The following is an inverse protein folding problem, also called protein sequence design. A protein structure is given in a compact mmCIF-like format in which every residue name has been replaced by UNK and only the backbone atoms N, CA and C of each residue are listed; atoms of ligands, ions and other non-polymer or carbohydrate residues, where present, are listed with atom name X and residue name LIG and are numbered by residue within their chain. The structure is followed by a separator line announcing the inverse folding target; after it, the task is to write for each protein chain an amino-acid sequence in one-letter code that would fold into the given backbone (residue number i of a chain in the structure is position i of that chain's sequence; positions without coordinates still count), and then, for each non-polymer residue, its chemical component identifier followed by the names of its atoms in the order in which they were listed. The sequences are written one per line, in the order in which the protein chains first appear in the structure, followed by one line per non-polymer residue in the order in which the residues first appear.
data_IF_812865528851
#
_entry.id   IF_812865528851
#
_cell.length_a   1.000
_cell.length_b   1.000
_cell.length_c   1.000
_cell.angle_alpha   90.00
_cell.angle_beta   90.00
_cell.angle_gamma   90.00
#
_symmetry.space_group_name_H-M   'P 1'
#
loop_
_entity.id
_entity.type
_entity.pdbx_description
1 polymer ?
#
# COMPACT_ATOMS: atom_id res chain seq x y z
N UNK A 1 -23.01 11.11 -8.12
CA UNK A 1 -22.60 11.02 -9.87
C UNK A 1 -21.56 12.10 -9.90
N UNK A 2 -21.39 12.55 -9.12
CA UNK A 2 -20.33 14.27 -9.29
C UNK A 2 -18.92 13.70 -9.13
N UNK A 3 -18.57 12.67 -8.12
CA UNK A 3 -17.26 12.50 -7.82
C UNK A 3 -16.84 11.31 -8.93
N UNK A 4 -17.41 10.34 -9.37
CA UNK A 4 -17.36 9.37 -10.91
C UNK A 4 -16.24 10.38 -11.78
N UNK A 5 -17.27 11.71 -11.85
CA UNK A 5 -16.89 12.38 -13.59
C UNK A 5 -15.65 13.03 -13.14
N UNK A 6 -15.26 13.37 -11.87
CA UNK A 6 -14.49 14.61 -11.11
C UNK A 6 -13.02 13.65 -11.66
N UNK A 7 -13.09 12.41 -10.67
CA UNK A 7 -11.75 11.17 -10.77
C UNK A 7 -11.46 10.81 -12.49
N UNK A 8 -12.81 10.67 -13.24
CA UNK A 8 -12.19 10.77 -14.92
C UNK A 8 -11.77 11.27 -15.51
N UNK A 9 -11.58 12.68 -15.41
CA UNK A 9 -11.24 13.74 -15.79
C UNK A 9 -9.96 14.20 -15.59
N UNK A 10 -9.49 13.87 -13.92
CA UNK A 10 -8.57 13.77 -13.69
C UNK A 10 -7.68 12.82 -14.45
N UNK A 11 -7.72 11.74 -14.33
CA UNK A 11 -7.03 10.56 -14.90
C UNK A 11 -7.16 10.71 -16.28
N UNK A 12 -7.53 11.23 -17.32
CA UNK A 12 -7.72 11.73 -18.59
C UNK A 12 -6.66 12.53 -19.03
N UNK A 13 -6.53 13.57 -17.68
CA UNK A 13 -5.79 14.38 -17.80
C UNK A 13 -4.08 14.27 -17.71
N UNK A 14 -4.10 13.27 -17.41
CA UNK A 14 -2.79 12.69 -16.53
C UNK A 14 -2.34 12.42 -15.16
N UNK A 15 -3.19 12.76 -14.54
CA UNK A 15 -3.36 13.16 -13.10
C UNK A 15 -2.71 11.66 -12.47
N UNK A 16 -2.02 11.45 -10.81
CA UNK A 16 -1.68 10.30 -10.72
C UNK A 16 -2.41 10.45 -9.14
N UNK A 17 -2.76 9.10 -8.90
CA UNK A 17 -3.32 9.08 -7.38
C UNK A 17 -2.85 7.77 -6.73
N UNK A 18 -2.39 8.23 -5.48
CA UNK A 18 -2.40 7.19 -4.42
C UNK A 18 -2.81 7.23 -3.58
N UNK A 19 -3.78 5.88 -3.27
CA UNK A 19 -4.57 5.58 -1.97
C UNK A 19 -4.09 4.72 -1.25
N UNK A 20 -3.77 4.88 0.49
CA UNK A 20 -3.35 4.84 1.24
C UNK A 20 -4.72 4.20 2.62
N UNK A 21 -4.52 3.16 3.07
CA UNK A 21 -5.80 3.02 4.38
C UNK A 21 -4.99 1.85 5.03
N UNK A 22 -5.07 2.54 6.70
CA UNK A 22 -5.05 1.45 7.27
C UNK A 22 -5.73 0.19 7.68
N UNK A 23 -5.23 -1.02 7.63
CA UNK A 23 -5.80 -2.42 7.30
C UNK A 23 -6.61 -2.70 8.84
N UNK A 24 -6.77 -2.10 10.41
CA UNK A 24 -7.17 -2.25 10.97
C UNK A 24 -7.60 -1.51 12.09
N UNK A 25 -8.49 0.03 10.54
CA UNK A 25 -9.42 0.84 10.57
C UNK A 25 -10.40 0.68 10.99
N UNK A 26 -11.27 0.85 12.37
CA UNK A 26 -12.25 0.67 12.90
C UNK A 26 -13.19 1.90 13.02
N UNK A 27 -12.57 3.16 12.36
CA UNK A 27 -14.09 4.31 11.98
C UNK A 27 -14.08 3.89 10.64
N UNK A 28 -13.00 3.62 9.66
CA UNK A 28 -13.95 3.60 8.18
C UNK A 28 -13.49 2.34 7.58
N UNK A 29 -14.29 1.42 7.04
CA UNK A 29 -14.10 0.02 6.81
C UNK A 29 -12.70 0.15 5.23
N UNK A 30 -11.98 -0.15 5.48
CA UNK A 30 -11.07 -0.70 3.95
C UNK A 30 -12.02 -1.17 3.15
N UNK A 31 -12.77 -1.80 3.31
CA UNK A 31 -13.96 -2.51 2.11
C UNK A 31 -14.52 -1.48 1.10
N UNK A 32 -14.63 -0.30 2.28
CA UNK A 32 -15.31 1.04 1.17
C UNK A 32 -14.61 1.60 0.40
N UNK A 33 -13.21 1.59 0.42
CA UNK A 33 -11.85 2.07 -0.20
C UNK A 33 -11.66 0.84 -1.32
N UNK A 34 -11.66 0.06 -1.32
CA UNK A 34 -11.64 -0.80 -2.11
C UNK A 34 -13.11 -1.30 -2.80
N UNK A 35 -13.78 -1.40 -2.77
CA UNK A 35 -15.17 -0.57 -3.50
C UNK A 35 -14.98 0.72 -4.36
N UNK A 36 -14.89 1.58 -3.50
CA UNK A 36 -14.34 3.06 -4.58
C UNK A 36 -13.19 2.54 -5.60
N UNK A 37 -12.19 1.60 -5.18
CA UNK A 37 -10.88 1.60 -6.22
C UNK A 37 -11.60 1.04 -7.37
N UNK A 38 -12.14 -0.16 -6.94
CA UNK A 38 -13.20 -1.07 -7.43
C UNK A 38 -13.82 -0.33 -8.83
N UNK A 39 -15.16 0.31 -8.28
CA UNK A 39 -15.88 1.11 -9.08
C UNK A 39 -14.99 2.42 -9.69
N UNK A 40 -13.74 2.91 -9.34
CA UNK A 40 -13.04 3.60 -10.21
C UNK A 40 -12.97 2.95 -11.22
N UNK A 41 -11.93 1.61 -11.46
CA UNK A 41 -11.49 1.30 -12.60
C UNK A 41 -12.77 0.89 -13.24
N UNK A 42 -13.82 0.40 -12.93
CA UNK A 42 -14.74 0.21 -14.04
C UNK A 42 -15.34 1.22 -14.81
N UNK A 43 -14.73 2.77 -13.92
CA UNK A 43 -15.39 3.37 -14.17
C UNK A 43 -14.34 4.53 -15.92
N UNK A 44 -13.34 4.06 -15.56
CA UNK A 44 -11.94 4.43 -16.33
C UNK A 44 -11.51 3.77 -17.33
N UNK A 45 -11.66 2.26 -16.87
CA UNK A 45 -11.00 1.61 -17.58
C UNK A 45 -9.65 0.61 -16.78
N UNK A 46 -9.52 -0.60 -16.75
CA UNK A 46 -8.49 -1.07 -16.52
C UNK A 46 -6.91 -0.70 -16.71
N UNK A 47 -6.59 -0.61 -17.48
CA UNK A 47 -5.80 0.03 -18.35
C UNK A 47 -5.35 1.41 -17.66
N UNK A 48 -6.25 2.19 -18.40
CA UNK A 48 -5.99 3.91 -17.16
C UNK A 48 -6.45 4.24 -15.79
N UNK A 49 -6.33 2.78 -15.23
CA UNK A 49 -6.82 2.80 -13.60
C UNK A 49 -5.20 2.43 -13.16
N UNK A 50 -4.45 1.14 -13.93
CA UNK A 50 -3.37 1.11 -13.71
C UNK A 50 -2.30 2.08 -14.32
N UNK A 51 -2.55 2.53 -15.44
CA UNK A 51 -1.27 3.72 -15.53
C UNK A 51 -1.49 4.80 -14.50
N UNK A 52 -2.33 5.25 -13.90
CA UNK A 52 -2.92 6.02 -13.28
C UNK A 52 -3.06 6.25 -11.52
N UNK A 53 -3.25 4.69 -11.28
CA UNK A 53 -3.66 4.67 -9.32
C UNK A 53 -2.68 3.85 -9.15
N UNK A 54 -2.66 4.07 -7.39
CA UNK A 54 -2.09 3.18 -6.22
C UNK A 54 -2.47 2.89 -5.59
N UNK A 55 -2.65 1.90 -5.02
CA UNK A 55 -3.56 1.50 -3.76
C UNK A 55 -2.95 0.47 -2.79
N UNK A 56 -2.69 1.17 -1.57
CA UNK A 56 -1.95 0.21 -0.47
C UNK A 56 -3.12 0.17 0.52
N UNK A 57 -2.64 -1.30 1.35
CA UNK A 57 -3.39 -1.53 2.97
C UNK A 57 -2.06 -2.11 3.68
N UNK A 58 -2.44 -0.54 4.91
CA UNK A 58 -1.53 -1.00 5.63
C UNK A 58 -2.03 -1.85 6.57
N UNK A 59 -0.98 -3.26 6.39
CA UNK A 59 -2.13 -4.06 7.69
C UNK A 59 -1.66 -3.74 9.29
N UNK A 60 -2.73 -3.61 9.94
CA UNK A 60 -2.41 -3.57 11.44
C UNK A 60 -2.35 -2.12 11.67
N UNK A 61 -2.44 -1.25 10.87
CA UNK A 61 -2.62 0.21 11.34
C UNK A 61 -4.36 0.59 11.16
N UNK A 62 -4.20 1.53 12.40
CA UNK A 62 -5.43 2.19 13.05
C UNK A 62 -6.01 3.02 11.26
N UNK A 63 -6.91 4.14 12.33
CA UNK A 63 -7.42 5.47 11.27
C UNK A 63 -6.47 6.45 10.98
N UNK A 64 -5.63 6.74 9.92
CA UNK A 64 -4.80 7.24 9.83
C UNK A 64 -3.17 7.02 9.73
N UNK A 65 -3.01 6.17 11.54
CA UNK A 65 -1.69 6.05 12.50
C UNK A 65 -2.47 5.01 13.27
N UNK A 66 -0.88 4.45 14.13
CA UNK A 66 -1.47 3.67 15.18
C UNK A 66 -1.42 2.25 15.03
N UNK A 67 -1.90 1.84 16.07
CA UNK A 67 -1.86 0.36 16.17
C UNK A 67 -0.50 -0.58 15.62
N UNK A 68 -0.99 -1.63 15.31
CA UNK A 68 0.34 -2.90 15.29
C UNK A 68 1.32 -2.56 14.63
N UNK A 69 0.39 -2.05 13.09
CA UNK A 69 1.37 -1.61 11.60
C UNK A 69 2.66 -0.78 11.47
N UNK A 70 3.20 -0.78 10.46
CA UNK A 70 3.76 0.11 10.06
C UNK A 70 3.39 1.62 9.28
N UNK A 71 2.85 2.59 10.36
CA UNK A 71 2.28 3.88 10.11
C UNK A 71 3.14 5.18 9.39
N UNK A 72 4.10 5.06 9.19
CA UNK A 72 5.03 5.48 8.66
C UNK A 72 5.92 5.40 7.04
N UNK A 73 5.00 6.28 6.08
CA UNK A 73 5.97 5.83 4.79
C UNK A 73 5.19 6.88 3.56
N UNK A 74 6.80 7.35 2.94
CA UNK A 74 6.69 8.37 2.44
C UNK A 74 6.07 8.42 1.12
N UNK A 75 5.09 8.43 0.88
CA UNK A 75 3.78 8.64 0.19
C UNK A 75 4.04 9.74 -1.23
N UNK A 76 4.55 11.13 -0.54
CA UNK A 76 4.82 12.31 -1.03
C UNK A 76 5.99 11.78 -2.09
N UNK A 77 6.98 11.82 -1.77
CA UNK A 77 7.99 11.73 -2.83
C UNK A 77 7.31 10.33 -3.61
N UNK A 78 7.46 9.43 -3.30
CA UNK A 78 6.47 8.40 -4.28
C UNK A 78 5.90 8.98 -5.83
N UNK A 79 4.64 9.79 -5.11
CA UNK A 79 4.17 10.71 -5.69
C UNK A 79 4.57 11.34 -6.45
N UNK A 80 5.84 12.18 -6.39
CA UNK A 80 6.70 13.38 -7.35
C UNK A 80 7.54 12.33 -7.96
N UNK A 81 8.11 11.39 -7.61
CA UNK A 81 9.15 10.67 -8.25
C UNK A 81 8.06 10.02 -9.39
N UNK A 82 6.62 9.70 -9.48
CA UNK A 82 5.97 9.10 -10.35
C UNK A 82 5.28 10.66 -11.53
N UNK A 83 4.96 11.47 -10.65
CA UNK A 83 4.59 12.61 -11.95
C UNK A 83 5.88 13.32 -12.68
N UNK A 84 7.06 13.69 -11.95
CA UNK A 84 7.82 14.27 -12.48
C UNK A 84 9.04 13.14 -13.14
N UNK A 85 9.11 11.84 -12.79
CA UNK A 85 10.24 10.76 -13.63
C UNK A 85 9.29 9.74 -14.56
N UNK A 86 8.17 9.74 -14.30
CA UNK A 86 7.42 8.34 -14.74
C UNK A 86 7.90 7.24 -13.96
N UNK A 87 7.98 7.31 -12.64
CA UNK A 87 8.63 5.74 -11.67
C UNK A 87 7.66 5.93 -11.17
N UNK A 88 6.45 4.51 -11.74
CA UNK A 88 5.00 4.35 -10.75
C UNK A 88 5.81 3.77 -9.98
N UNK A 89 5.07 3.74 -8.47
CA UNK A 89 5.57 3.13 -6.94
C UNK A 89 5.04 1.90 -7.31
N UNK A 90 5.83 0.82 -7.06
CA UNK A 90 5.56 -1.19 -6.88
C UNK A 90 5.32 -0.64 -5.42
N UNK A 91 6.23 -1.24 -4.82
CA UNK A 91 6.10 -1.76 -3.07
C UNK A 91 6.78 -0.71 -2.85
N UNK A 92 6.38 0.12 -1.96
CA UNK A 92 7.03 0.95 -0.90
C UNK A 92 7.77 0.39 0.58
N UNK A 93 7.81 1.37 1.21
CA UNK A 93 8.73 0.76 2.52
C UNK A 93 7.45 1.61 3.25
N UNK A 94 7.40 0.87 4.20
CA UNK A 94 6.22 1.35 5.95
C UNK A 94 7.43 0.91 6.79
N UNK A 95 7.04 1.75 7.70
CA UNK A 95 7.90 2.25 9.21
C UNK A 95 7.61 1.98 10.30
N UNK A 96 7.62 1.42 11.60
CA UNK A 96 6.97 1.75 12.72
C UNK A 96 8.28 2.29 13.25
N UNK A 97 7.94 3.70 14.25
CA UNK A 97 9.25 4.74 15.30
C UNK A 97 8.24 4.00 16.18
N UNK A 98 9.40 3.94 17.51
CA UNK A 98 9.44 4.29 18.87
C UNK A 98 9.05 6.17 19.31
N UNK A 99 8.47 6.11 20.55
CA UNK A 99 8.11 7.09 21.18
C UNK A 99 9.40 8.23 21.18
N UNK A 100 10.98 7.89 20.39
CA UNK A 100 11.83 8.77 20.33
C UNK A 100 12.35 8.86 18.92
N UNK A 101 11.22 8.41 17.92
CA UNK A 101 11.32 8.48 16.93
C UNK A 101 12.39 7.12 15.91
N UNK A 102 12.82 6.32 16.66
CA UNK A 102 13.57 5.27 16.49
C UNK A 102 13.04 4.18 15.34
N UNK A 103 13.30 4.18 14.29
CA UNK A 103 12.57 2.84 13.49
C UNK A 103 12.73 1.32 14.19
N UNK A 104 12.06 0.90 14.66
CA UNK A 104 11.93 -0.66 15.47
C UNK A 104 10.79 -1.28 14.64
N UNK A 105 10.66 -1.07 13.54
CA UNK A 105 10.22 -2.60 12.21
C UNK A 105 9.95 -1.42 11.30
N UNK A 106 10.17 -2.47 10.14
CA UNK A 106 10.38 -1.81 8.74
C UNK A 106 9.94 -2.84 7.47
N UNK A 107 8.72 -2.86 6.75
CA UNK A 107 8.11 -3.73 6.41
C UNK A 107 7.93 -3.29 4.71
N UNK A 108 7.75 -4.10 3.86
CA UNK A 108 7.44 -3.42 2.68
C UNK A 108 5.55 -3.31 2.80
N UNK A 109 5.30 -1.86 2.12
CA UNK A 109 3.93 -1.84 1.57
C UNK A 109 3.73 -2.21 0.52
N UNK A 110 2.58 -3.78 0.30
CA UNK A 110 2.22 -3.61 -0.80
C UNK A 110 1.53 -3.37 -1.48
N UNK A 111 0.98 -3.17 -2.67
CA UNK A 111 0.49 -2.92 -3.68
C UNK A 111 -0.88 -3.58 -3.70
N UNK A 112 -2.23 -3.34 -3.12
CA UNK A 112 -3.30 -4.15 -3.13
C UNK A 112 -3.66 -4.99 -4.69
N UNK A 113 -4.04 -6.15 -4.60
CA UNK A 113 -4.79 -7.08 -3.69
C UNK A 113 -3.50 -7.66 -2.59
N UNK A 114 -2.06 -7.55 -3.27
CA UNK A 114 -0.86 -7.86 -2.32
C UNK A 114 -0.83 -7.86 -1.09
N UNK A 115 -0.04 -8.59 -0.11
CA UNK A 115 0.39 -8.25 1.27
C UNK A 115 1.71 -8.70 1.87
N UNK A 116 2.35 -8.25 2.56
CA UNK A 116 3.47 -8.83 3.26
C UNK A 116 3.34 -10.04 3.35
N UNK A 117 3.87 -10.96 3.07
CA UNK A 117 4.40 -12.37 3.92
C UNK A 117 5.86 -12.46 4.29
N UNK A 118 6.26 -13.14 5.07
CA UNK A 118 7.22 -13.65 6.08
C UNK A 118 7.74 -14.85 4.81
N UNK A 119 9.08 -14.39 4.75
CA UNK A 119 9.74 -15.16 3.80
C UNK A 119 11.64 -15.75 4.54
N UNK A 120 11.60 -15.30 5.49
CA UNK A 120 12.84 -15.46 6.19
C UNK A 120 12.84 -16.46 7.24
N UNK A 121 13.88 -17.46 7.63
CA UNK A 121 14.38 -18.27 8.28
C UNK A 121 13.71 -18.63 9.51
N UNK A 122 12.56 -19.48 9.63
CA UNK A 122 12.10 -20.13 10.96
C UNK A 122 12.41 -19.44 12.08
N UNK A 123 11.40 -19.23 13.28
CA UNK A 123 12.35 -18.93 14.52
C UNK A 123 13.50 -17.60 14.86
N UNK A 124 13.55 -16.72 13.84
CA UNK A 124 14.90 -15.92 14.19
C UNK A 124 13.93 -14.07 13.96
N UNK A 125 13.23 -14.23 15.29
CA UNK A 125 13.04 -12.91 15.99
C UNK A 125 13.72 -11.53 15.39
N UNK A 126 15.10 -11.25 15.55
CA UNK A 126 15.58 -10.17 14.79
C UNK A 126 15.41 -10.02 13.50
N UNK A 127 14.97 -11.01 12.51
CA UNK A 127 14.52 -10.93 11.09
C UNK A 127 13.00 -10.76 10.81
N UNK A 128 12.42 -10.65 11.90
CA UNK A 128 10.44 -10.92 11.49
C UNK A 128 10.53 -8.82 11.30
N UNK A 129 11.33 -8.45 12.12
CA UNK A 129 11.36 -6.75 11.81
C UNK A 129 11.99 -5.68 11.12
N UNK A 130 12.62 -6.81 9.89
CA UNK A 130 13.59 -6.31 8.24
C UNK A 130 12.68 -6.40 7.36
N UNK A 131 12.46 -5.31 6.20
CA UNK A 131 12.01 -5.78 5.23
C UNK A 131 12.17 -6.54 4.27
N UNK A 132 13.70 -6.59 4.38
CA UNK A 132 14.47 -8.00 3.47
C UNK A 132 13.52 -9.36 3.73
N UNK A 133 12.92 -9.46 4.37
CA UNK A 133 12.70 -11.09 4.82
C UNK A 133 11.01 -11.54 4.89
N UNK A 134 10.46 -10.04 4.14
CA UNK A 134 9.19 -9.96 3.35
C UNK A 134 8.79 -10.28 2.10
N UNK A 135 8.41 -10.45 1.67
CA UNK A 135 7.71 -10.44 -0.13
C UNK A 135 6.69 -9.98 -0.02
N UNK A 136 6.24 -9.16 -1.15
CA UNK A 136 4.47 -8.87 -1.30
C UNK A 136 3.96 -10.13 -2.18
N UNK A 137 2.87 -10.69 -1.77
CA UNK A 137 2.47 -11.74 -2.28
C UNK A 137 1.03 -11.62 -2.53
N UNK A 138 0.49 -12.66 -3.25
CA UNK A 138 -1.09 -12.26 -3.30
C UNK A 138 -1.88 -13.26 -2.47
N UNK A 139 -2.84 -13.04 -1.88
CA UNK A 139 -3.97 -13.60 -1.60
C UNK A 139 -4.08 -15.21 -2.01
N UNK A 140 -3.67 -16.29 -1.11
CA UNK A 140 -3.42 -17.81 -1.50
C UNK A 140 -2.44 -18.41 -2.34
N UNK A 141 -1.65 -17.18 -2.61
CA UNK A 141 -0.30 -17.98 -3.05
C UNK A 141 0.79 -18.08 -1.43
N UNK A 142 1.27 -19.04 -1.31
CA UNK A 142 1.98 -19.88 -0.60
C UNK A 142 3.44 -19.62 -1.20
N UNK A 143 4.19 -18.94 -0.22
CA UNK A 143 5.70 -18.28 -0.72
C UNK A 143 6.23 -19.73 -0.48
N UNK A 144 7.28 -19.86 -2.07
CA UNK A 144 8.11 -21.09 -1.69
C UNK A 144 9.49 -20.47 -0.97
N UNK A 145 9.58 -21.33 0.45
CA UNK A 145 9.97 -21.64 1.17
C UNK A 145 11.31 -22.18 0.29
N UNK A 146 12.36 -21.64 0.13
CA UNK A 146 14.03 -22.12 0.35
C UNK A 146 14.14 -22.48 1.25
N UNK A 147 14.27 -23.46 1.58
CA UNK A 147 15.22 -24.47 2.43
C UNK A 147 16.70 -24.53 2.61
#
# INVERSE_FOLDING_TARGET
VCCRQLVRAFIQAGGKLIVWHGGSDAALSVNSTIEYMTNMEKSVGAENAAASTRFYVAPGVDHCEGGVGEDKTDLLTALDQWVTKGIAPATLTAQRVDANGAVILTLPLCQYPQCPRYIGPANNAANDKLRSSYACTSPGVEPKLEI
#
